data_IF_768448616126
#
_entry.id   IF_768448616126
#
_cell.length_a   1.000
_cell.length_b   1.000
_cell.length_c   1.000
_cell.angle_alpha   90.00
_cell.angle_beta   90.00
_cell.angle_gamma   90.00
#
_symmetry.space_group_name_H-M   'P 1'
#
loop_
_entity.id
_entity.type
_entity.pdbx_description
1 polymer ?
#
# COMPACT_ATOMS: atom_id res chain seq x y z
N UNK A 1 -2.59 -5.13 -18.37
CA UNK A 1 -3.36 -3.80 -17.92
C UNK A 1 -1.99 -3.38 -16.89
N UNK A 2 -1.20 -2.30 -16.69
CA UNK A 2 -0.71 -2.05 -15.93
C UNK A 2 -1.29 -1.04 -15.18
N UNK A 3 -1.42 -0.79 -13.42
CA UNK A 3 -2.89 -0.62 -12.40
C UNK A 3 -2.65 0.29 -11.68
N UNK A 4 -2.76 1.41 -10.64
CA UNK A 4 -2.19 1.89 -9.68
C UNK A 4 -0.72 2.59 -9.93
N UNK A 5 0.14 2.20 -8.99
CA UNK A 5 1.80 2.41 -8.56
C UNK A 5 2.60 2.61 -10.15
N UNK A 6 2.38 1.13 -10.79
CA UNK A 6 3.16 0.94 -11.88
C UNK A 6 2.82 1.79 -13.17
N UNK A 7 1.76 1.96 -12.93
CA UNK A 7 0.89 2.53 -14.15
C UNK A 7 1.86 4.10 -14.19
N UNK A 8 1.95 4.44 -13.14
CA UNK A 8 2.16 6.02 -13.13
C UNK A 8 4.08 6.03 -13.11
N UNK A 9 4.10 5.17 -12.87
CA UNK A 9 6.04 5.03 -12.78
C UNK A 9 6.30 4.53 -14.10
N UNK A 10 5.76 3.91 -15.10
CA UNK A 10 6.50 3.96 -16.84
C UNK A 10 5.40 4.82 -17.74
N UNK A 11 4.01 4.63 -17.69
CA UNK A 11 3.10 5.20 -18.62
C UNK A 11 2.93 6.45 -18.49
N UNK A 12 3.64 7.50 -17.62
CA UNK A 12 3.06 8.71 -17.02
C UNK A 12 4.60 9.37 -17.38
N UNK A 13 5.47 8.58 -16.86
CA UNK A 13 6.89 9.41 -17.41
C UNK A 13 7.41 9.56 -18.60
N UNK A 14 7.26 8.57 -19.52
CA UNK A 14 7.20 8.30 -20.53
C UNK A 14 6.51 9.47 -21.05
N UNK A 15 5.03 9.77 -20.83
CA UNK A 15 4.01 10.74 -21.29
C UNK A 15 4.59 12.02 -21.67
N UNK A 16 5.24 12.30 -20.34
CA UNK A 16 5.64 13.58 -20.02
C UNK A 16 7.18 14.06 -20.19
N UNK A 17 7.77 12.78 -20.98
CA UNK A 17 9.46 13.71 -21.24
C UNK A 17 10.51 13.10 -20.13
N UNK A 18 9.75 12.56 -18.54
CA UNK A 18 10.92 11.34 -18.06
C UNK A 18 11.58 10.12 -18.62
N UNK A 19 12.81 10.04 -17.81
CA UNK A 19 13.31 8.99 -18.01
C UNK A 19 12.65 7.44 -17.32
N UNK A 20 12.15 6.90 -17.72
CA UNK A 20 11.23 5.18 -17.56
C UNK A 20 12.33 4.62 -16.91
N UNK A 21 13.91 4.80 -16.77
CA UNK A 21 14.90 3.83 -16.48
C UNK A 21 15.55 5.00 -15.49
N UNK A 22 15.07 5.78 -14.81
CA UNK A 22 15.68 6.47 -13.72
C UNK A 22 14.94 7.49 -12.75
N UNK A 23 13.54 6.32 -12.28
CA UNK A 23 12.75 6.82 -11.54
C UNK A 23 13.19 7.17 -10.33
N UNK A 24 12.10 8.41 -9.49
CA UNK A 24 12.49 8.33 -7.91
C UNK A 24 11.13 8.55 -7.64
N UNK A 25 10.68 7.60 -6.46
CA UNK A 25 9.66 7.67 -6.10
C UNK A 25 9.07 7.76 -4.66
N UNK A 26 8.32 8.97 -4.41
CA UNK A 26 8.31 9.56 -2.98
C UNK A 26 7.30 9.50 -2.67
N UNK A 27 6.50 8.77 -1.96
CA UNK A 27 5.14 8.68 -1.44
C UNK A 27 4.86 9.43 0.30
N UNK A 28 4.07 10.08 0.58
CA UNK A 28 3.82 10.70 1.89
C UNK A 28 2.18 9.84 2.36
N UNK A 29 2.12 10.06 3.51
CA UNK A 29 1.39 9.01 4.59
C UNK A 29 0.67 8.07 3.94
N UNK A 30 -0.70 7.98 3.61
CA UNK A 30 -1.52 6.76 2.79
C UNK A 30 -0.88 6.79 1.98
N UNK A 31 -0.13 7.53 0.83
CA UNK A 31 0.82 7.30 -0.55
C UNK A 31 1.93 6.55 -0.12
N UNK A 32 2.71 7.22 1.30
CA UNK A 32 3.81 6.11 1.40
C UNK A 32 3.79 4.66 1.83
N UNK A 33 2.34 4.04 2.16
CA UNK A 33 2.00 3.11 2.28
C UNK A 33 1.45 2.72 1.26
N UNK A 34 0.59 2.81 0.19
CA UNK A 34 0.66 1.85 -0.88
C UNK A 34 1.41 1.96 -1.89
N UNK A 35 2.06 3.18 -2.18
CA UNK A 35 3.63 3.00 -2.98
C UNK A 35 4.48 1.58 -2.62
N UNK A 36 4.90 1.73 -1.18
CA UNK A 36 5.97 0.33 -0.36
C UNK A 36 4.77 -0.49 -0.41
N UNK A 37 3.76 -1.02 0.07
CA UNK A 37 3.11 -1.85 -0.20
C UNK A 37 2.93 -2.83 -1.80
N UNK A 38 2.46 -1.87 -2.36
CA UNK A 38 2.74 -2.24 -4.13
C UNK A 38 4.07 -2.76 -4.49
N UNK A 39 5.23 -1.93 -4.07
CA UNK A 39 6.76 -2.73 -4.35
C UNK A 39 6.65 -4.21 -3.50
N UNK A 40 6.60 -4.47 -2.34
CA UNK A 40 6.80 -5.51 -1.45
C UNK A 40 6.01 -6.37 -2.48
N UNK A 41 4.71 -6.04 -2.43
CA UNK A 41 3.85 -7.47 -3.02
C UNK A 41 4.49 -7.95 -4.23
N UNK A 42 5.26 -6.99 -5.08
CA UNK A 42 5.64 -7.35 -6.32
C UNK A 42 6.66 -8.25 -6.06
N UNK A 43 7.33 -7.61 -5.56
CA UNK A 43 8.83 -8.77 -5.04
C UNK A 43 8.25 -10.30 -4.34
N UNK A 44 7.18 -9.87 -3.82
CA UNK A 44 7.02 -11.16 -3.04
C UNK A 44 6.52 -12.28 -4.12
N UNK A 45 5.59 -11.47 -5.07
CA UNK A 45 5.47 -12.41 -6.35
C UNK A 45 6.61 -12.79 -7.10
N UNK A 46 7.70 -12.32 -7.28
CA UNK A 46 9.08 -12.58 -7.60
C UNK A 46 8.32 -11.80 -9.48
N UNK A 47 7.49 -10.63 -9.28
CA UNK A 47 6.98 -9.57 -10.49
C UNK A 47 7.64 -8.11 -10.31
N UNK A 48 8.77 -8.05 -9.89
CA UNK A 48 9.02 -6.67 -9.86
C UNK A 48 9.54 -5.70 -11.36
N UNK A 49 9.03 -6.42 -11.96
CA UNK A 49 9.17 -6.04 -13.38
C UNK A 49 8.88 -4.42 -13.70
N UNK A 50 7.84 -4.09 -12.97
CA UNK A 50 7.92 -2.40 -13.03
C UNK A 50 9.18 -1.40 -12.36
N UNK A 51 9.68 -2.08 -11.13
CA UNK A 51 10.77 -1.57 -10.66
C UNK A 51 12.09 -1.42 -10.90
N UNK A 52 12.16 -1.74 -12.54
CA UNK A 52 13.70 -2.07 -13.25
C UNK A 52 14.10 -0.68 -12.99
N UNK A 53 13.52 0.26 -13.59
CA UNK A 53 13.12 1.66 -13.38
C UNK A 53 13.87 2.47 -12.47
N UNK A 54 13.18 2.19 -11.31
CA UNK A 54 13.03 2.79 -10.21
C UNK A 54 14.60 2.58 -9.10
N UNK A 55 15.12 4.00 -9.52
CA UNK A 55 16.48 4.13 -8.76
C UNK A 55 16.25 4.42 -7.14
N UNK A 56 15.25 4.88 -6.46
CA UNK A 56 14.72 5.49 -4.93
C UNK A 56 13.59 5.24 -5.05
N UNK A 57 13.15 4.39 -3.81
CA UNK A 57 11.65 4.94 -3.28
C UNK A 57 11.83 5.79 -1.68
N UNK A 58 10.84 6.47 -1.79
CA UNK A 58 11.20 6.92 -0.51
C UNK A 58 10.20 7.07 0.32
N UNK A 59 9.59 6.67 1.52
CA UNK A 59 8.48 6.87 2.38
C UNK A 59 8.42 7.59 3.19
N UNK A 60 7.73 9.25 3.10
CA UNK A 60 7.60 9.73 4.56
C UNK A 60 6.47 10.28 5.21
N UNK A 61 6.52 9.53 6.54
CA UNK A 61 5.24 9.33 7.52
C UNK A 61 4.42 8.40 7.26
N UNK A 62 4.35 7.29 6.47
CA UNK A 62 3.45 6.48 6.12
C UNK A 62 2.93 5.72 7.36
N UNK A 63 1.98 5.04 7.08
CA UNK A 63 1.21 4.10 7.70
C UNK A 63 1.70 2.82 7.91
N UNK A 64 2.94 2.53 7.75
CA UNK A 64 3.60 1.21 7.43
C UNK A 64 3.27 -0.13 8.31
N UNK A 65 2.59 -0.10 9.45
CA UNK A 65 2.35 -0.75 10.56
C UNK A 65 1.01 -0.97 11.33
N UNK A 66 -0.33 -0.88 10.58
CA UNK A 66 -1.79 -1.07 10.80
C UNK A 66 -1.90 -1.56 12.37
N UNK A 67 -1.19 -2.81 12.15
CA UNK A 67 -1.57 -3.44 13.18
C UNK A 67 -0.94 -3.30 14.49
N UNK A 68 0.28 -2.67 14.95
CA UNK A 68 1.38 -1.70 15.96
C UNK A 68 0.19 -0.60 16.26
N UNK A 69 -0.56 0.14 15.25
CA UNK A 69 -1.04 0.97 15.42
C UNK A 69 -2.63 1.04 15.75
N UNK A 70 -2.89 -0.48 15.55
CA UNK A 70 -4.52 -0.52 15.68
C UNK A 70 -4.91 -0.47 16.97
N UNK A 71 -4.21 -0.86 18.59
CA UNK A 71 -4.58 -0.62 19.48
C UNK A 71 -5.13 0.92 19.97
N UNK A 72 -3.94 2.02 19.26
CA UNK A 72 -4.20 3.37 19.67
C UNK A 72 -5.12 3.86 19.12
N UNK A 73 -5.89 3.58 17.57
CA UNK A 73 -6.67 3.96 16.84
C UNK A 73 -8.26 3.46 17.49
N UNK A 74 -8.11 2.34 18.52
CA UNK A 74 -9.38 2.01 19.31
C UNK A 74 -9.38 2.85 20.65
N UNK A 75 -8.27 2.74 21.03
CA UNK A 75 -8.43 3.95 22.53
C UNK A 75 -8.67 5.30 22.15
N UNK A 76 -8.30 5.74 20.66
CA UNK A 76 -8.36 6.98 20.38
C UNK A 76 -10.19 7.13 19.96
N UNK A 77 -10.86 6.22 19.66
CA UNK A 77 -12.31 5.79 19.29
C UNK A 77 -12.66 5.52 18.06
N UNK A 78 -11.58 4.93 17.51
CA UNK A 78 -11.59 4.11 16.16
C UNK A 78 -12.64 3.22 16.35
N UNK A 79 -14.14 2.25 15.50
CA UNK A 79 -14.83 1.02 16.47
C UNK A 79 -13.76 0.11 15.56
N UNK A 80 -13.62 -0.70 16.54
CA UNK A 80 -12.82 -2.09 16.43
C UNK A 80 -13.16 -2.58 15.07
N UNK A 81 -14.29 -3.43 15.24
CA UNK A 81 -15.44 -3.74 14.27
C UNK A 81 -15.17 -3.35 13.00
N UNK A 82 -14.69 -1.45 12.62
CA UNK A 82 -15.12 -0.69 11.60
C UNK A 82 -13.44 -1.00 11.24
N UNK A 83 -12.37 -0.95 12.08
CA UNK A 83 -11.31 -0.84 11.50
C UNK A 83 -10.80 -2.12 11.50
N UNK A 84 -10.99 -3.45 11.84
CA UNK A 84 -10.84 -4.66 10.91
C UNK A 84 -11.80 -5.05 9.53
N UNK A 85 -13.67 -4.79 10.07
CA UNK A 85 -13.95 -4.68 8.32
C UNK A 85 -12.95 -3.74 6.90
N UNK A 86 -12.60 -2.99 7.32
CA UNK A 86 -11.71 -1.87 6.51
C UNK A 86 -10.42 -2.94 6.25
N UNK A 87 -9.62 -3.39 7.06
CA UNK A 87 -8.37 -4.51 7.15
C UNK A 87 -8.56 -5.54 5.99
N UNK A 88 -9.89 -6.17 6.71
CA UNK A 88 -10.27 -7.24 6.15
C UNK A 88 -10.61 -7.46 4.50
N UNK A 89 -9.57 -8.08 4.19
CA UNK A 89 -9.24 -8.26 2.80
C UNK A 89 -10.81 -9.28 2.46
N UNK A 90 -11.24 -9.20 1.44
CA UNK A 90 -12.75 -9.98 1.04
C UNK A 90 -12.49 -11.35 0.94
N UNK A 91 -11.77 -12.04 1.45
CA UNK A 91 -11.90 -13.63 1.08
C UNK A 91 -11.66 -14.33 2.48
N UNK A 92 -12.08 -13.28 3.47
CA UNK A 92 -11.63 -14.13 5.14
C UNK A 92 -13.49 -14.68 5.19
N UNK A 93 -13.87 -15.99 5.31
CA UNK A 93 -15.08 -16.18 6.08
C UNK A 93 -15.91 -15.27 6.70
N UNK A 94 -17.07 -15.00 7.32
CA UNK A 94 -17.62 -14.09 7.56
C UNK A 94 -17.73 -14.87 9.06
N UNK A 95 -16.83 -13.90 10.06
CA UNK A 95 -17.00 -14.55 11.82
C UNK A 95 -18.05 -14.75 12.60
N UNK A 96 -18.60 -16.20 12.46
CA UNK A 96 -19.57 -16.61 13.00
C UNK A 96 -20.40 -16.01 14.15
N UNK A 97 -21.42 -15.11 14.09
CA UNK A 97 -22.41 -14.43 15.12
C UNK A 97 -22.26 -15.51 16.13
N UNK A 98 -20.84 -15.01 17.02
CA UNK A 98 -20.98 -16.05 17.85
C UNK A 98 -20.16 -15.48 19.43
N UNK A 99 -19.49 -14.40 19.41
CA UNK A 99 -18.44 -13.91 20.43
C UNK A 99 -18.71 -12.25 20.22
N UNK A 100 -19.98 -11.71 21.72
CA UNK A 100 -20.01 -10.17 21.68
C UNK A 100 -19.09 -9.32 22.51
N UNK A 101 -19.61 -8.41 22.08
CA UNK A 101 -19.78 -7.38 23.28
C UNK A 101 -21.20 -6.76 23.47
#
# INVERSE_FOLDING_TARGET
VNAGVDRAVHELAERFGGDPEKLCLIGQSAGAHLMLTAALACAERNDATWLSGVKLLVGVSGVYDVEAIAPKMIEMGLPRSLLYRLMAVKDVEPLSDGDGD
#
